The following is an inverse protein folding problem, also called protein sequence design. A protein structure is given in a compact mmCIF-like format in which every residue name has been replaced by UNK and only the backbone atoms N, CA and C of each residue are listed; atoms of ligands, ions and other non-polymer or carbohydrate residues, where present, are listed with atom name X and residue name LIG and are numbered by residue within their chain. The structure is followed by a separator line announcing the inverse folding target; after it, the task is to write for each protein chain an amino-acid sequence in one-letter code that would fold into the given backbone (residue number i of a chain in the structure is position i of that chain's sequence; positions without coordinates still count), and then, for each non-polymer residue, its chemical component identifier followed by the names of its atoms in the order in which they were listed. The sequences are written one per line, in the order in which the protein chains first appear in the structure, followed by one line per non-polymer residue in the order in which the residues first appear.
data_IF_783315267432
#
_entry.id   IF_783315267432
#
_cell.length_a   1.000
_cell.length_b   1.000
_cell.length_c   1.000
_cell.angle_alpha   90.00
_cell.angle_beta   90.00
_cell.angle_gamma   90.00
#
_symmetry.space_group_name_H-M   'P 1'
#
loop_
_entity.id
_entity.type
_entity.pdbx_description
1 polymer ?
#
# COMPACT_ATOMS: atom_id res chain seq x y z
N UNK A 1 -25.95 22.56 -0.72
CA UNK A 1 -25.93 21.55 -1.98
C UNK A 1 -24.68 22.48 -1.98
N UNK A 2 -23.79 21.41 -2.52
CA UNK A 2 -22.23 21.24 -2.30
C UNK A 2 -22.44 21.60 -4.03
N UNK A 3 -21.19 22.22 -3.98
CA UNK A 3 -21.11 22.73 -6.12
C UNK A 3 -19.85 21.58 -6.25
N UNK A 4 -20.79 20.95 -7.58
CA UNK A 4 -20.16 20.30 -8.19
C UNK A 4 -19.00 20.70 -8.94
N UNK A 5 -17.81 20.07 -8.76
CA UNK A 5 -16.72 20.17 -9.37
C UNK A 5 -16.68 19.27 -10.96
N UNK A 6 -16.62 19.83 -11.58
CA UNK A 6 -16.65 19.37 -13.25
C UNK A 6 -15.37 19.08 -13.68
N UNK A 7 -14.91 17.10 -13.29
CA UNK A 7 -14.04 16.71 -13.89
C UNK A 7 -14.27 16.72 -15.42
N UNK A 8 -13.07 16.95 -15.70
CA UNK A 8 -12.77 16.54 -17.20
C UNK A 8 -13.24 15.55 -17.50
N UNK A 9 -14.48 15.14 -18.09
CA UNK A 9 -14.65 13.42 -18.77
C UNK A 9 -13.43 13.05 -19.99
N UNK A 10 -12.65 11.80 -19.49
CA UNK A 10 -12.02 11.36 -19.74
C UNK A 10 -12.34 9.61 -20.21
N UNK A 11 -12.07 9.56 -21.53
CA UNK A 11 -12.70 8.05 -21.82
C UNK A 11 -12.05 6.82 -21.09
N UNK A 12 -11.04 6.92 -20.63
CA UNK A 12 -10.21 6.02 -19.44
C UNK A 12 -11.84 5.74 -18.48
N UNK A 13 -12.36 4.31 -18.00
CA UNK A 13 -12.66 4.06 -17.35
C UNK A 13 -12.03 3.34 -15.96
N UNK A 14 -12.21 3.47 -14.67
CA UNK A 14 -11.62 2.66 -13.77
C UNK A 14 -12.10 1.14 -13.34
N UNK A 15 -11.92 0.33 -13.02
CA UNK A 15 -12.54 -0.88 -12.73
C UNK A 15 -13.44 -0.73 -11.12
N UNK A 16 -13.24 0.29 -10.87
CA UNK A 16 -14.78 0.91 -9.74
C UNK A 16 -15.46 1.78 -10.24
N UNK A 17 -15.10 2.35 -11.49
CA UNK A 17 -16.56 2.82 -12.43
C UNK A 17 -17.45 1.59 -13.02
N UNK A 18 -16.51 0.84 -13.65
CA UNK A 18 -17.12 -0.74 -14.40
C UNK A 18 -17.85 -1.02 -13.33
N UNK A 19 -17.52 -1.74 -11.97
CA UNK A 19 -18.19 -2.19 -10.93
C UNK A 19 -19.65 -1.73 -10.86
N UNK A 20 -19.69 -0.16 -10.69
CA UNK A 20 -20.36 0.86 -9.80
C UNK A 20 -21.48 1.08 -11.16
N UNK A 21 -20.74 0.76 -12.43
CA UNK A 21 -21.90 0.53 -13.78
C UNK A 21 -23.21 -0.42 -13.95
N UNK A 22 -22.47 -1.55 -13.52
CA UNK A 22 -22.59 -2.94 -12.98
C UNK A 22 -24.15 -3.31 -12.48
N UNK A 23 -23.20 -2.09 -11.35
CA UNK A 23 -24.42 -1.72 -10.06
C UNK A 23 -25.73 -1.58 -10.14
N UNK A 24 -25.03 -0.15 -10.75
CA UNK A 24 -26.04 1.20 -11.06
C UNK A 24 -25.69 2.15 -11.84
N UNK A 25 -25.93 2.12 -13.06
CA UNK A 25 -25.69 2.78 -14.45
C UNK A 25 -26.14 4.17 -13.85
N UNK A 26 -27.29 4.63 -13.44
CA UNK A 26 -27.96 5.88 -12.90
C UNK A 26 -26.48 6.44 -12.02
N UNK A 27 -26.20 5.84 -11.00
CA UNK A 27 -25.07 6.48 -9.77
C UNK A 27 -24.39 6.64 -10.41
N UNK A 28 -23.43 5.93 -11.79
CA UNK A 28 -22.40 5.88 -12.27
C UNK A 28 -22.71 7.29 -13.17
N UNK A 29 -23.67 7.55 -14.01
CA UNK A 29 -23.79 8.57 -14.93
C UNK A 29 -23.71 9.68 -13.81
N UNK A 30 -24.35 10.24 -12.50
CA UNK A 30 -24.54 11.38 -12.23
C UNK A 30 -23.07 11.32 -11.24
N UNK A 31 -22.23 10.62 -10.80
CA UNK A 31 -21.03 10.72 -10.42
C UNK A 31 -19.98 11.32 -11.69
N UNK A 32 -20.37 10.72 -12.90
CA UNK A 32 -19.61 11.34 -14.16
C UNK A 32 -20.11 13.00 -14.99
N UNK A 33 -21.41 13.26 -13.60
CA UNK A 33 -21.67 15.01 -13.67
C UNK A 33 -21.52 15.42 -12.18
N UNK A 34 -20.43 15.09 -11.84
CA UNK A 34 -19.79 15.52 -10.65
C UNK A 34 -20.49 15.37 -9.11
N UNK A 35 -21.64 14.65 -9.08
CA UNK A 35 -21.89 14.31 -7.76
C UNK A 35 -21.24 13.14 -7.35
N UNK A 36 -20.75 13.76 -6.10
CA UNK A 36 -19.90 12.88 -5.30
C UNK A 36 -20.80 12.39 -3.98
N UNK A 37 -20.70 10.71 -4.04
CA UNK A 37 -21.35 10.06 -3.13
C UNK A 37 -20.86 10.60 -1.83
N UNK A 38 -21.90 11.32 -0.79
CA UNK A 38 -21.88 11.57 0.68
C UNK A 38 -21.65 10.47 1.37
N UNK A 39 -20.80 9.85 2.41
CA UNK A 39 -21.21 8.85 2.95
C UNK A 39 -20.22 8.81 4.28
N UNK A 40 -20.72 8.55 5.59
CA UNK A 40 -19.88 8.59 6.67
C UNK A 40 -18.63 7.55 6.21
N UNK A 41 -19.00 6.78 5.92
CA UNK A 41 -17.85 4.83 5.73
C UNK A 41 -17.23 5.19 4.61
N UNK A 42 -17.34 6.08 4.00
CA UNK A 42 -16.34 6.50 2.63
C UNK A 42 -15.28 6.81 3.19
N UNK A 43 -15.54 8.18 4.27
CA UNK A 43 -14.51 8.69 4.55
C UNK A 43 -13.58 7.73 5.95
N UNK A 44 -14.14 6.86 6.59
CA UNK A 44 -13.59 6.26 7.22
C UNK A 44 -12.66 4.81 6.52
N UNK A 45 -13.45 4.26 5.32
CA UNK A 45 -12.68 3.71 4.74
C UNK A 45 -11.65 4.52 3.86
N UNK A 46 -11.41 5.29 3.74
CA UNK A 46 -10.40 6.04 3.26
C UNK A 46 -9.07 6.65 4.21
N UNK A 47 -9.49 6.53 4.77
CA UNK A 47 -8.47 7.00 6.49
C UNK A 47 -7.96 5.49 6.60
N UNK A 48 -9.02 4.52 6.88
CA UNK A 48 -8.56 2.62 7.04
C UNK A 48 -7.39 2.84 5.94
N UNK A 49 -7.62 2.92 4.96
CA UNK A 49 -6.79 2.68 3.45
C UNK A 49 -5.39 3.90 3.31
N UNK A 50 -5.15 4.81 4.07
CA UNK A 50 -4.06 5.93 4.12
C UNK A 50 -3.22 4.89 5.12
N UNK A 51 -3.88 4.59 6.20
CA UNK A 51 -3.35 3.90 7.28
C UNK A 51 -2.86 2.44 7.39
N UNK A 52 -3.27 1.95 6.80
CA UNK A 52 -2.69 0.63 6.01
C UNK A 52 -1.69 0.94 5.24
N UNK A 53 -1.62 1.90 4.28
CA UNK A 53 -0.31 2.36 3.72
C UNK A 53 0.91 2.74 4.61
N UNK A 54 0.53 3.55 5.32
CA UNK A 54 1.72 3.96 6.16
C UNK A 54 2.72 2.88 7.05
N UNK A 55 1.02 1.62 7.49
CA UNK A 55 1.92 0.77 8.31
C UNK A 55 3.05 -0.67 7.09
N UNK A 56 2.10 -0.31 5.85
CA UNK A 56 3.20 -1.44 4.98
C UNK A 56 4.45 -0.93 4.92
N UNK A 57 4.42 0.46 4.62
CA UNK A 57 5.70 1.18 4.12
C UNK A 57 6.87 1.37 5.35
N UNK A 58 6.07 1.51 6.07
CA UNK A 58 6.79 0.83 7.49
C UNK A 58 7.37 0.14 7.88
N UNK A 59 7.06 -1.20 7.42
CA UNK A 59 6.98 -2.52 7.61
C UNK A 59 8.28 -2.65 6.68
N UNK A 60 8.41 -2.21 5.31
CA UNK A 60 9.27 -2.97 4.31
C UNK A 60 10.86 -1.55 4.55
N UNK A 61 11.07 -0.94 5.24
CA UNK A 61 11.79 -0.20 5.80
C UNK A 61 12.48 -0.84 7.15
N UNK A 62 11.59 -1.90 7.60
CA UNK A 62 12.09 -2.83 8.69
C UNK A 62 12.71 -3.78 8.38
N UNK A 63 12.19 -4.34 7.40
CA UNK A 63 12.84 -5.50 6.72
C UNK A 63 14.27 -5.45 6.11
N UNK A 64 14.15 -4.07 5.41
CA UNK A 64 15.56 -4.05 5.04
C UNK A 64 16.50 -3.62 6.00
N UNK A 65 16.12 -3.24 7.55
CA UNK A 65 17.05 -3.20 8.57
C UNK A 65 17.40 -4.69 9.03
N UNK A 66 16.79 -5.38 8.87
CA UNK A 66 16.38 -7.08 9.35
C UNK A 66 17.54 -7.66 8.77
N UNK A 67 17.42 -7.22 7.27
CA UNK A 67 18.04 -8.10 6.13
C UNK A 67 19.68 -7.22 6.25
N UNK A 68 19.98 -6.16 6.51
CA UNK A 68 21.62 -5.68 6.73
C UNK A 68 22.28 -6.63 8.31
N UNK A 69 21.12 -6.29 9.28
CA UNK A 69 21.36 -7.10 10.85
C UNK A 69 21.83 -8.81 10.20
N UNK A 70 20.98 -9.62 9.77
CA UNK A 70 21.24 -10.80 9.10
C UNK A 70 22.93 -11.66 8.80
N UNK A 71 22.67 -9.97 7.43
CA UNK A 71 23.76 -10.37 6.50
C UNK A 71 25.15 -10.05 7.78
N UNK A 72 24.86 -9.07 8.55
CA UNK A 72 26.18 -8.67 9.77
C UNK A 72 26.14 -9.86 10.46
N UNK A 73 25.38 -10.55 11.15
CA UNK A 73 25.35 -11.67 12.14
C UNK A 73 25.86 -12.90 11.58
N UNK A 74 25.43 -13.40 10.19
CA UNK A 74 26.02 -13.96 9.36
C UNK A 74 27.75 -14.52 8.76
N UNK A 75 27.95 -13.10 8.86
CA UNK A 75 29.54 -12.50 8.64
C UNK A 75 30.52 -12.91 10.22
N UNK A 76 29.83 -12.48 11.23
CA UNK A 76 30.26 -12.66 12.71
C UNK A 76 30.44 -14.16 12.67
N UNK A 77 29.43 -15.21 12.28
CA UNK A 77 29.26 -16.54 12.81
C UNK A 77 30.34 -17.21 11.82
N UNK A 78 30.35 -16.56 10.56
CA UNK A 78 31.51 -17.33 9.14
C UNK A 78 32.96 -17.01 10.12
N UNK A 79 32.99 -15.95 10.70
CA UNK A 79 34.34 -15.51 11.39
C UNK A 79 34.83 -16.51 12.42
N UNK A 80 33.99 -16.86 13.09
CA UNK A 80 33.99 -17.17 14.72
C UNK A 80 34.20 -18.76 14.40
N UNK A 81 33.21 -19.54 13.44
CA UNK A 81 33.85 -20.36 12.82
C UNK A 81 35.04 -20.95 12.63
N UNK A 82 35.51 -20.04 11.03
CA UNK A 82 37.05 -20.10 11.07
C UNK A 82 38.22 -19.97 11.80
N UNK A 83 37.42 -19.39 12.53
CA UNK A 83 38.92 -19.15 14.30
C UNK A 83 38.60 -20.46 14.96
N UNK A 84 37.90 -20.75 15.16
CA UNK A 84 37.49 -22.60 15.71
C UNK A 84 38.12 -23.40 15.04
N UNK A 85 38.40 -23.67 13.55
CA UNK A 85 38.70 -24.23 12.95
C UNK A 85 40.37 -23.80 13.01
N UNK A 86 41.02 -22.84 12.66
CA UNK A 86 42.21 -22.81 13.05
C UNK A 86 42.86 -23.25 14.34
N UNK A 87 42.11 -22.56 15.37
CA UNK A 87 42.43 -23.28 17.03
C UNK A 87 42.77 -25.06 16.97
N UNK A 88 41.75 -25.24 16.52
CA UNK A 88 41.60 -26.61 16.58
C UNK A 88 41.60 -27.70 15.61
N UNK A 89 42.60 -27.23 14.58
CA UNK A 89 43.10 -28.30 13.38
C UNK A 89 44.28 -27.87 13.31
N UNK A 90 45.50 -26.73 13.40
CA UNK A 90 46.47 -26.24 13.37
C UNK A 90 46.75 -25.79 14.77
#
# INVERSE_FOLDING_TARGET
MGKAKVTKKTDVLSASEIGQYHYCSCAWMLQRCGYEPESPALVVGKQFHVALGDTIDGFEKKIHYARWVAILGLFMLSVAVVLFFIEVVL
#
